data_IF_308727720344
#
_entry.id   IF_308727720344
#
_cell.length_a   1.000
_cell.length_b   1.000
_cell.length_c   1.000
_cell.angle_alpha   90.00
_cell.angle_beta   90.00
_cell.angle_gamma   90.00
#
_symmetry.space_group_name_H-M   'P 1'
#
loop_
_entity.id
_entity.type
_entity.pdbx_description
1 polymer ?
#
# COMPACT_ATOMS: atom_id res chain seq x y z
N UNK A 1 18.38 0.63 -27.55
CA UNK A 1 17.91 0.25 -25.83
C UNK A 1 18.14 1.88 -25.03
N UNK A 2 16.86 2.41 -24.84
CA UNK A 2 16.86 3.91 -23.87
C UNK A 2 16.52 3.71 -22.50
N UNK A 3 16.85 4.60 -21.79
CA UNK A 3 16.30 5.14 -20.65
C UNK A 3 14.89 5.59 -21.32
N UNK A 4 14.05 5.79 -20.33
CA UNK A 4 12.90 6.76 -20.67
C UNK A 4 12.06 7.21 -19.03
N UNK A 5 11.69 7.66 -19.19
CA UNK A 5 10.65 8.32 -18.15
C UNK A 5 9.44 7.74 -17.67
N UNK A 6 8.46 8.24 -16.62
CA UNK A 6 7.18 8.34 -16.86
C UNK A 6 6.38 8.12 -17.65
N UNK A 7 6.68 9.44 -18.37
CA UNK A 7 5.94 10.07 -19.60
C UNK A 7 6.18 9.05 -20.82
N UNK A 8 7.48 8.68 -20.79
CA UNK A 8 7.78 7.90 -22.11
C UNK A 8 8.65 8.77 -22.71
N UNK A 9 8.92 9.68 -22.06
CA UNK A 9 10.26 10.35 -22.99
C UNK A 9 11.08 10.01 -22.92
N UNK A 10 12.27 9.78 -23.95
CA UNK A 10 13.76 9.51 -24.03
C UNK A 10 14.45 10.70 -23.30
N UNK A 11 15.55 9.92 -21.76
CA UNK A 11 16.33 10.72 -20.87
C UNK A 11 17.37 10.38 -21.65
N UNK A 12 17.88 9.31 -21.88
CA UNK A 12 19.11 8.74 -22.78
C UNK A 12 19.21 7.26 -23.66
N UNK A 13 20.21 7.12 -24.26
CA UNK A 13 20.30 6.02 -25.11
C UNK A 13 21.67 5.01 -24.39
N UNK A 14 21.02 4.07 -23.97
CA UNK A 14 21.78 3.06 -23.24
C UNK A 14 23.34 2.77 -24.33
N UNK A 15 24.75 2.85 -23.85
CA UNK A 15 25.36 2.45 -24.51
C UNK A 15 25.80 0.93 -24.90
N UNK A 16 26.80 0.38 -25.78
CA UNK A 16 26.72 -1.18 -26.04
C UNK A 16 27.30 -1.95 -24.80
N UNK A 17 27.83 -1.28 -24.12
CA UNK A 17 28.80 -1.80 -23.32
C UNK A 17 27.55 -2.02 -22.23
N UNK A 18 26.56 -0.95 -21.94
CA UNK A 18 25.44 -1.36 -20.97
C UNK A 18 24.89 -2.34 -21.35
N UNK A 19 24.08 -2.66 -22.35
CA UNK A 19 23.33 -3.09 -23.43
C UNK A 19 23.93 -4.83 -22.93
N UNK A 20 25.38 -4.82 -23.30
CA UNK A 20 25.13 -6.59 -23.23
C UNK A 20 25.43 -6.86 -22.37
N UNK A 21 25.99 -6.00 -20.59
CA UNK A 21 25.67 -6.18 -19.32
C UNK A 21 24.02 -6.20 -19.14
N UNK A 22 23.63 -5.65 -19.19
CA UNK A 22 21.91 -6.00 -19.79
C UNK A 22 21.40 -7.28 -19.72
N UNK A 23 21.44 -7.66 -21.39
CA UNK A 23 21.73 -8.85 -22.17
C UNK A 23 21.98 -9.87 -21.53
N UNK A 24 23.57 -9.93 -20.48
CA UNK A 24 24.01 -11.24 -19.99
C UNK A 24 23.30 -11.78 -18.55
N UNK A 25 22.93 -10.55 -18.13
CA UNK A 25 22.17 -10.48 -16.77
C UNK A 25 20.77 -11.21 -17.08
N UNK A 26 19.87 -10.84 -18.03
CA UNK A 26 18.39 -10.85 -18.34
C UNK A 26 18.64 -12.52 -18.92
N UNK A 27 19.69 -13.24 -19.17
CA UNK A 27 19.86 -14.62 -19.56
C UNK A 27 20.27 -14.90 -18.00
N UNK A 28 20.62 -14.80 -17.35
CA UNK A 28 20.80 -15.50 -15.95
C UNK A 28 22.66 -15.60 -16.24
N UNK A 29 23.31 -15.16 -17.28
CA UNK A 29 24.67 -15.35 -17.58
C UNK A 29 25.65 -15.16 -17.01
N UNK A 30 25.01 -13.69 -16.21
CA UNK A 30 26.45 -12.69 -15.31
C UNK A 30 25.15 -11.82 -14.36
N UNK A 31 26.08 -11.53 -13.23
CA UNK A 31 25.47 -10.35 -12.44
C UNK A 31 24.67 -9.50 -12.64
N UNK A 32 23.59 -8.74 -11.66
CA UNK A 32 22.89 -8.40 -12.76
C UNK A 32 24.16 -6.34 -12.53
N UNK A 33 23.96 -5.60 -13.81
CA UNK A 33 24.77 -4.21 -13.15
C UNK A 33 24.33 -3.35 -12.68
N UNK A 34 24.78 -3.55 -11.54
CA UNK A 34 23.72 -3.25 -10.12
C UNK A 34 24.16 -1.32 -10.01
N UNK A 35 25.09 -1.12 -10.55
CA UNK A 35 25.15 0.55 -10.59
C UNK A 35 24.19 0.99 -11.33
N UNK A 36 24.13 0.72 -12.62
CA UNK A 36 23.66 1.12 -13.42
C UNK A 36 21.44 0.91 -13.18
N UNK A 37 21.53 -0.50 -12.62
CA UNK A 37 19.86 -0.61 -12.58
C UNK A 37 19.59 -0.14 -11.09
N UNK A 38 20.83 0.39 -10.08
CA UNK A 38 20.22 0.94 -9.53
C UNK A 38 19.74 2.73 -9.17
N UNK A 39 20.77 3.34 -10.40
CA UNK A 39 20.63 4.14 -10.63
C UNK A 39 18.91 4.69 -11.59
N UNK A 40 19.00 3.68 -12.14
CA UNK A 40 17.55 3.85 -13.18
C UNK A 40 16.37 3.69 -12.33
N UNK A 41 16.74 2.93 -11.18
CA UNK A 41 15.83 2.49 -10.16
C UNK A 41 15.47 3.68 -9.39
N UNK A 42 16.67 4.36 -8.77
CA UNK A 42 16.60 5.26 -7.67
C UNK A 42 15.64 6.50 -8.44
N UNK A 43 16.09 6.92 -9.77
CA UNK A 43 15.81 8.08 -10.33
C UNK A 43 14.25 7.64 -10.93
N UNK A 44 13.15 7.22 -10.73
CA UNK A 44 12.38 6.34 -11.23
C UNK A 44 11.96 6.19 -12.66
N UNK A 45 13.09 5.70 -13.31
CA UNK A 45 13.46 6.02 -14.96
C UNK A 45 12.86 4.19 -15.36
N UNK A 46 12.62 3.99 -16.70
CA UNK A 46 12.40 2.71 -17.05
C UNK A 46 12.84 2.57 -18.50
N UNK A 47 13.26 1.40 -19.03
CA UNK A 47 14.00 0.83 -20.48
C UNK A 47 13.34 0.54 -21.09
N UNK A 48 12.91 1.07 -22.19
CA UNK A 48 12.73 0.80 -23.81
C UNK A 48 13.67 -0.02 -24.47
N UNK A 49 12.65 -1.26 -25.00
CA UNK A 49 13.68 -2.47 -25.75
C UNK A 49 13.32 -1.53 -26.97
N UNK A 50 13.68 -1.99 -28.07
CA UNK A 50 14.15 -1.41 -29.70
C UNK A 50 13.81 -2.78 -30.55
N UNK A 51 13.28 -3.72 -29.48
CA UNK A 51 13.10 -4.95 -29.99
C UNK A 51 11.85 -5.13 -31.41
N UNK A 52 10.83 -4.50 -31.16
CA UNK A 52 9.54 -3.84 -31.56
C UNK A 52 8.99 -2.87 -31.73
N UNK A 53 7.65 -2.39 -32.64
CA UNK A 53 7.20 -1.07 -32.21
C UNK A 53 5.76 -1.61 -32.30
N UNK A 54 4.90 -0.93 -30.98
CA UNK A 54 5.46 0.44 -30.15
C UNK A 54 6.31 -0.56 -28.98
N UNK A 55 7.57 0.15 -28.68
CA UNK A 55 8.28 -0.39 -27.68
C UNK A 55 8.24 -1.07 -26.55
N UNK A 56 8.40 -2.23 -25.96
CA UNK A 56 8.41 -2.84 -24.88
C UNK A 56 8.98 -1.94 -23.57
N UNK A 57 8.40 -2.01 -22.92
CA UNK A 57 8.83 -1.26 -22.18
C UNK A 57 9.08 -2.10 -20.53
N UNK A 58 10.39 -2.07 -19.58
CA UNK A 58 10.16 -2.50 -18.72
C UNK A 58 11.08 -1.61 -17.37
N UNK A 59 10.57 -2.09 -16.25
CA UNK A 59 11.13 -1.18 -15.13
C UNK A 59 12.37 -2.51 -14.22
N UNK A 60 13.02 -1.68 -13.08
CA UNK A 60 13.85 -2.61 -12.39
C UNK A 60 13.47 -2.52 -10.77
N UNK A 61 13.02 -3.51 -10.91
CA UNK A 61 12.74 -4.77 -9.88
C UNK A 61 13.68 -5.16 -8.72
N UNK A 62 13.66 -4.13 -7.62
CA UNK A 62 14.49 -5.17 -6.56
C UNK A 62 13.24 -5.92 -5.54
N UNK A 63 13.82 -7.15 -5.56
CA UNK A 63 12.98 -8.33 -4.26
C UNK A 63 13.69 -8.11 -3.08
N UNK A 64 13.19 -8.31 -1.76
CA UNK A 64 13.36 -8.09 -0.80
C UNK A 64 14.42 -8.60 -0.14
N UNK A 65 14.97 -9.55 -0.77
CA UNK A 65 16.46 -10.12 -0.02
C UNK A 65 17.27 -8.88 -0.89
N UNK A 66 17.61 -7.71 -2.08
CA UNK A 66 18.27 -6.93 -2.40
C UNK A 66 18.61 -7.23 -4.06
N UNK A 67 18.25 -8.88 -4.10
CA UNK A 67 17.85 -9.41 -6.02
C UNK A 67 17.80 -7.89 -6.70
N UNK A 68 18.03 -7.35 -7.72
CA UNK A 68 17.58 -6.94 -8.96
C UNK A 68 17.48 -7.59 -10.19
N UNK A 69 16.17 -7.19 -10.47
CA UNK A 69 15.28 -7.99 -11.67
C UNK A 69 14.72 -7.05 -12.79
N UNK A 70 14.58 -7.46 -13.91
CA UNK A 70 14.09 -6.82 -15.11
C UNK A 70 12.54 -7.49 -15.15
N UNK A 71 11.77 -6.36 -15.07
CA UNK A 71 10.00 -6.53 -15.21
C UNK A 71 9.62 -5.86 -16.37
N UNK A 72 9.08 -6.29 -17.65
CA UNK A 72 8.13 -5.97 -18.30
C UNK A 72 6.76 -5.21 -17.78
N UNK A 73 6.46 -4.01 -18.12
CA UNK A 73 5.24 -3.72 -17.63
C UNK A 73 4.04 -4.31 -18.52
N UNK A 74 3.12 -4.23 -17.79
CA UNK A 74 2.00 -5.10 -18.29
C UNK A 74 0.81 -4.45 -19.41
N UNK A 75 1.10 -3.24 -19.44
CA UNK A 75 0.37 -2.37 -20.19
C UNK A 75 1.38 -1.81 -21.57
N UNK A 76 2.56 -2.55 -21.26
CA UNK A 76 3.51 -2.14 -22.65
C UNK A 76 3.42 -2.93 -23.64
N UNK A 77 3.94 -3.51 -25.40
CA UNK A 77 3.99 -4.17 -25.84
C UNK A 77 5.13 -5.12 -25.49
N UNK A 78 4.72 -6.12 -26.54
CA UNK A 78 5.62 -7.42 -26.01
C UNK A 78 6.66 -7.43 -26.48
N UNK A 79 7.75 -8.66 -26.14
CA UNK A 79 8.69 -8.37 -26.76
C UNK A 79 8.49 -9.59 -27.68
N UNK A 80 10.18 -8.88 -28.76
CA UNK A 80 9.57 -10.56 -29.74
C UNK A 80 10.27 -11.64 -29.35
N UNK A 81 10.06 -12.93 -30.34
CA UNK A 81 10.13 -14.21 -29.83
C UNK A 81 11.88 -14.39 -29.27
N UNK A 82 13.14 -13.45 -30.18
CA UNK A 82 14.30 -13.97 -30.17
C UNK A 82 15.02 -12.98 -28.79
N UNK A 83 14.06 -11.76 -28.80
CA UNK A 83 14.41 -11.19 -27.57
C UNK A 83 15.50 -11.41 -26.07
N UNK A 84 16.54 -11.29 -25.99
CA UNK A 84 16.76 -11.77 -24.43
C UNK A 84 16.51 -11.17 -23.66
N UNK A 85 15.23 -10.08 -23.83
CA UNK A 85 14.36 -9.98 -22.39
C UNK A 85 12.96 -10.10 -22.87
N UNK A 86 12.59 -11.32 -23.29
CA UNK A 86 11.13 -12.19 -23.51
C UNK A 86 11.29 -12.87 -22.74
N UNK A 87 10.09 -12.79 -22.12
CA UNK A 87 10.04 -14.07 -20.90
C UNK A 87 9.92 -15.24 -21.53
N UNK A 88 10.87 -16.59 -21.12
CA UNK A 88 10.78 -17.44 -21.49
C UNK A 88 9.24 -18.12 -20.92
N UNK A 89 8.50 -18.06 -21.84
CA UNK A 89 7.83 -19.36 -21.36
C UNK A 89 6.56 -18.94 -20.39
N UNK A 90 5.47 -19.09 -20.44
CA UNK A 90 4.04 -19.14 -19.49
C UNK A 90 3.61 -18.26 -18.26
N UNK A 91 4.15 -16.82 -18.21
CA UNK A 91 3.98 -15.86 -17.26
C UNK A 91 2.72 -14.73 -17.47
N UNK A 92 1.62 -15.50 -17.80
CA UNK A 92 0.18 -14.64 -18.59
C UNK A 92 0.65 -13.30 -19.21
N UNK A 93 -0.27 -13.55 -20.33
CA UNK A 93 -1.25 -12.64 -20.73
C UNK A 93 -2.45 -13.21 -19.91
N UNK A 94 -2.87 -12.32 -19.03
CA UNK A 94 -4.19 -12.48 -18.10
C UNK A 94 -3.68 -11.04 -17.35
N UNK A 95 -4.11 -9.51 -17.43
CA UNK A 95 -5.76 -9.57 -17.21
C UNK A 95 -5.73 -7.62 -17.57
N UNK A 96 -6.78 -7.38 -18.53
CA UNK A 96 -7.48 -6.30 -18.18
C UNK A 96 -7.94 -6.10 -17.43
N UNK A 97 -8.01 -6.97 -16.47
CA UNK A 97 -8.45 -6.08 -14.88
C UNK A 97 -7.72 -6.14 -14.04
N UNK A 98 -8.26 -4.61 -13.38
CA UNK A 98 -7.50 -3.81 -12.50
C UNK A 98 -6.76 -4.99 -11.31
N UNK A 99 -5.70 -4.89 -10.90
CA UNK A 99 -4.82 -5.99 -10.31
C UNK A 99 -5.40 -5.62 -8.98
N UNK A 100 -6.93 -6.17 -8.54
CA UNK A 100 -7.28 -6.12 -7.15
C UNK A 100 -5.87 -6.89 -6.60
N UNK A 101 -5.15 -6.16 -5.80
CA UNK A 101 -4.12 -6.38 -4.48
C UNK A 101 -5.23 -6.57 -4.05
N UNK A 102 -5.44 -8.48 -3.73
CA UNK A 102 -6.14 -8.67 -2.26
C UNK A 102 -5.48 -8.35 -1.06
N UNK A 103 -5.55 -7.61 -0.06
CA UNK A 103 -5.23 -7.20 1.52
C UNK A 103 -5.87 -7.97 2.36
N UNK A 104 -5.16 -8.71 3.22
CA UNK A 104 -5.93 -9.39 4.26
C UNK A 104 -5.87 -9.10 5.28
N UNK A 105 -6.68 -9.64 6.54
CA UNK A 105 -6.79 -9.52 7.73
C UNK A 105 -5.83 -10.78 8.56
N UNK A 106 -4.86 -10.16 9.08
CA UNK A 106 -3.83 -10.27 10.26
C UNK A 106 -5.07 -11.63 11.29
N UNK A 107 -5.21 -12.52 11.41
CA UNK A 107 -5.45 -12.64 12.57
C UNK A 107 -5.00 -13.24 13.77
N UNK A 108 -5.51 -12.88 15.31
CA UNK A 108 -4.63 -12.17 16.05
C UNK A 108 -4.33 -12.74 17.09
N UNK A 109 -3.52 -13.13 17.39
CA UNK A 109 -2.36 -14.04 18.09
C UNK A 109 -1.12 -14.67 17.69
N UNK A 110 -1.12 -13.91 15.65
CA UNK A 110 -0.59 -14.87 14.53
C UNK A 110 0.46 -14.00 14.79
N UNK A 111 1.94 -14.72 14.66
CA UNK A 111 2.67 -14.39 13.99
C UNK A 111 3.21 -13.60 12.50
N UNK A 112 3.28 -12.61 12.57
CA UNK A 112 3.53 -11.84 11.55
C UNK A 112 5.21 -11.99 10.81
N UNK A 113 4.39 -12.24 9.35
CA UNK A 113 6.15 -12.22 8.49
C UNK A 113 5.77 -11.10 7.49
N UNK A 114 6.39 -10.33 7.34
CA UNK A 114 6.32 -9.13 6.71
C UNK A 114 7.62 -9.18 5.23
N UNK A 115 8.59 -9.78 5.50
CA UNK A 115 10.01 -9.86 4.75
C UNK A 115 10.09 -12.01 4.30
N UNK A 116 10.24 -11.63 3.60
CA UNK A 116 11.15 -13.24 3.41
C UNK A 116 12.60 -13.25 3.88
N UNK A 117 12.86 -14.67 4.38
CA UNK A 117 14.36 -14.53 4.86
C UNK A 117 15.59 -14.46 3.58
N UNK A 118 16.66 -14.04 4.37
CA UNK A 118 17.63 -13.90 3.59
C UNK A 118 18.54 -15.39 4.19
N UNK A 119 18.66 -15.59 3.26
CA UNK A 119 19.93 -17.22 3.55
C UNK A 119 21.22 -16.60 3.05
N UNK A 120 22.45 -17.67 3.74
CA UNK A 120 23.41 -17.30 3.38
C UNK A 120 23.79 -17.62 2.15
N UNK A 121 24.71 -16.97 1.71
CA UNK A 121 25.87 -17.12 0.45
C UNK A 121 26.61 -18.23 0.55
N UNK A 122 26.25 -18.97 0.33
CA UNK A 122 27.22 -20.80 0.70
C UNK A 122 26.58 -21.66 0.26
N UNK A 123 25.21 -21.85 0.65
CA UNK A 123 24.10 -23.30 0.02
C UNK A 123 23.02 -22.44 -1.39
N UNK A 124 23.80 -22.42 -1.86
CA UNK A 124 22.76 -22.43 -2.96
C UNK A 124 22.71 -23.87 -4.31
N UNK A 125 22.59 -24.77 -3.15
CA UNK A 125 22.59 -26.17 -3.86
C UNK A 125 21.16 -26.95 -3.72
N UNK A 126 20.18 -26.13 -4.50
CA UNK A 126 18.82 -26.69 -4.88
C UNK A 126 18.55 -26.27 -6.65
N UNK A 127 18.48 -27.47 -7.11
CA UNK A 127 17.99 -27.18 -8.29
C UNK A 127 16.52 -26.42 -8.15
N UNK A 128 16.58 -24.92 -8.85
CA UNK A 128 15.52 -24.62 -9.41
C UNK A 128 14.55 -25.45 -9.50
N UNK A 129 13.71 -26.21 -8.88
CA UNK A 129 12.30 -26.97 -9.56
C UNK A 129 12.08 -26.04 -9.71
N UNK A 130 11.65 -26.20 -11.12
CA UNK A 130 10.14 -25.37 -12.00
C UNK A 130 9.08 -26.46 -11.34
N UNK A 131 8.26 -25.46 -10.86
CA UNK A 131 7.08 -25.28 -10.44
C UNK A 131 6.34 -24.65 -11.62
N UNK A 132 6.36 -25.38 -12.39
CA UNK A 132 5.25 -25.34 -13.19
C UNK A 132 3.86 -25.41 -12.75
N UNK A 133 2.70 -25.12 -13.04
CA UNK A 133 1.90 -25.23 -12.32
C UNK A 133 1.44 -24.83 -10.90
N UNK A 134 1.33 -23.89 -10.60
CA UNK A 134 0.99 -23.08 -9.31
C UNK A 134 -0.25 -21.91 -10.32
N UNK A 135 -1.28 -22.00 -10.69
CA UNK A 135 -2.51 -20.66 -10.99
C UNK A 135 -1.35 -19.53 -9.99
N UNK A 136 -1.24 -18.37 -10.95
CA UNK A 136 -0.75 -17.33 -10.01
C UNK A 136 -2.23 -16.81 -9.55
N UNK A 137 -1.61 -17.07 -7.83
CA UNK A 137 -2.07 -16.60 -6.80
C UNK A 137 -1.52 -15.04 -6.64
N UNK A 138 -2.44 -14.28 -6.56
CA UNK A 138 -2.21 -12.74 -6.08
C UNK A 138 -1.53 -12.80 -5.01
N UNK A 139 -0.31 -12.75 -4.72
CA UNK A 139 0.37 -12.37 -3.57
C UNK A 139 -0.23 -11.52 -2.83
N UNK A 140 -0.76 -11.63 -1.02
CA UNK A 140 -0.88 -10.93 -0.67
C UNK A 140 0.07 -9.84 -0.35
N UNK A 141 -0.28 -8.24 -0.32
CA UNK A 141 0.65 -7.13 0.09
C UNK A 141 0.94 -7.13 1.55
N UNK A 142 1.75 -7.89 2.49
CA UNK A 142 1.47 -7.87 3.59
C UNK A 142 2.10 -7.01 4.76
N UNK A 143 2.55 -5.64 4.23
CA UNK A 143 2.99 -4.38 5.20
C UNK A 143 1.43 -3.34 4.89
N UNK A 144 0.86 -3.78 3.63
CA UNK A 144 -0.57 -3.02 3.46
C UNK A 144 -1.84 -3.91 4.58
N UNK A 145 -1.57 -5.17 4.41
CA UNK A 145 -2.64 -6.09 5.29
C UNK A 145 -2.39 -5.80 6.59
N UNK A 146 -1.09 -5.45 7.21
CA UNK A 146 -0.85 -5.04 8.71
C UNK A 146 -1.31 -4.08 8.66
N UNK A 147 -0.91 -3.31 8.48
CA UNK A 147 -1.69 -1.66 8.10
C UNK A 147 -2.97 -1.30 8.56
N UNK A 148 -3.64 -2.51 7.56
CA UNK A 148 -5.02 -2.10 8.13
C UNK A 148 -6.05 -2.92 8.93
N UNK A 149 -5.17 -4.44 9.29
CA UNK A 149 -5.67 -4.56 10.48
C UNK A 149 -5.28 -3.55 11.60
N UNK A 150 -4.11 -3.03 11.81
CA UNK A 150 -3.93 -2.02 12.86
C UNK A 150 -4.85 -1.09 12.67
N UNK A 151 -5.53 -0.24 11.57
CA UNK A 151 -6.52 0.27 11.64
C UNK A 151 -7.91 -0.49 12.06
N UNK A 152 -8.22 -1.28 11.83
CA UNK A 152 -9.60 -1.79 11.99
C UNK A 152 -9.74 -2.03 13.33
N UNK A 153 -8.32 -2.44 14.30
CA UNK A 153 -8.55 -3.00 15.60
C UNK A 153 -8.06 -2.40 16.58
N UNK A 154 -7.89 -0.39 16.01
CA UNK A 154 -7.68 0.72 16.38
C UNK A 154 -8.93 1.63 16.38
N UNK A 155 -9.57 0.91 15.31
CA UNK A 155 -11.17 2.02 15.38
C UNK A 155 -11.19 2.78 14.37
N UNK A 156 -9.85 3.17 13.69
CA UNK A 156 -10.08 4.28 12.53
C UNK A 156 -10.71 4.50 11.72
N UNK A 157 -11.34 2.86 11.05
CA UNK A 157 -12.28 3.10 9.90
C UNK A 157 -13.60 3.11 10.69
N UNK A 158 -13.54 3.63 11.86
CA UNK A 158 -14.95 4.91 12.61
C UNK A 158 -14.92 6.18 13.04
N UNK A 159 -15.98 6.98 12.36
CA UNK A 159 -16.21 8.16 13.27
C UNK A 159 -17.56 8.35 13.60
N UNK A 160 -17.41 8.88 15.20
CA UNK A 160 -18.39 9.24 15.87
C UNK A 160 -18.45 10.33 16.56
N UNK A 161 -19.41 11.33 15.79
CA UNK A 161 -19.86 12.60 16.41
C UNK A 161 -19.81 12.52 17.65
N UNK A 162 -20.13 12.31 18.83
CA UNK A 162 -20.25 12.30 20.18
C UNK A 162 -18.75 12.16 20.75
N UNK A 163 -18.17 11.23 20.41
CA UNK A 163 -16.63 10.57 20.74
C UNK A 163 -15.35 10.60 19.53
N UNK A 164 -15.45 12.52 19.68
CA UNK A 164 -14.29 12.62 18.74
C UNK A 164 -13.13 12.52 18.80
N UNK A 165 -12.34 11.38 18.37
CA UNK A 165 -10.96 11.02 18.58
C UNK A 165 -9.45 11.59 18.97
N UNK A 166 -8.85 12.19 19.53
CA UNK A 166 -7.45 12.89 19.44
C UNK A 166 -7.07 12.69 18.43
N UNK A 167 -5.82 13.21 18.35
CA UNK A 167 -4.72 12.46 17.48
C UNK A 167 -3.45 11.58 18.07
N UNK A 168 -3.59 11.71 19.46
CA UNK A 168 -2.63 11.10 20.63
C UNK A 168 -3.20 9.79 20.59
N UNK A 169 -4.74 10.17 20.95
CA UNK A 169 -5.55 8.66 21.36
C UNK A 169 -5.50 7.33 19.93
N UNK A 170 -5.80 8.46 18.72
CA UNK A 170 -5.38 7.38 17.87
C UNK A 170 -4.37 6.41 17.31
N UNK A 171 -3.17 7.65 17.65
CA UNK A 171 -1.81 6.77 17.84
C UNK A 171 -1.43 5.85 19.78
N UNK A 172 -2.18 5.91 20.18
CA UNK A 172 -2.52 5.29 21.30
C UNK A 172 -3.07 3.88 20.96
N UNK A 173 -4.03 4.00 20.19
CA UNK A 173 -5.03 2.96 20.20
C UNK A 173 -3.89 1.91 18.64
N UNK A 174 -3.43 2.25 17.47
CA UNK A 174 -2.51 1.91 16.45
C UNK A 174 -1.79 0.96 17.87
N UNK A 175 -0.73 1.77 18.25
CA UNK A 175 0.30 0.65 19.47
C UNK A 175 -0.48 0.04 20.36
N UNK A 176 -1.69 -0.09 20.78
CA UNK A 176 -2.46 -1.09 21.66
C UNK A 176 -2.88 -2.16 20.61
N UNK A 177 -3.21 -1.86 18.91
CA UNK A 177 -3.34 -2.88 18.39
C UNK A 177 -2.53 -3.86 18.13
N UNK A 178 -0.77 -2.90 17.80
CA UNK A 178 -0.47 -3.92 17.10
C UNK A 178 0.33 -4.81 18.84
N UNK A 179 -0.03 -4.82 19.77
CA UNK A 179 0.42 -5.84 21.19
C UNK A 179 -0.06 -6.90 20.92
N UNK A 180 -0.94 -7.27 19.93
CA UNK A 180 -1.95 -8.50 19.87
C UNK A 180 -0.82 -9.21 18.63
N UNK A 181 0.45 -8.86 18.01
CA UNK A 181 0.94 -9.46 17.38
C UNK A 181 1.64 -9.92 17.92
N UNK A 182 3.13 -10.52 17.19
CA UNK A 182 4.43 -10.68 17.76
C UNK A 182 4.75 -10.82 15.95
N UNK A 183 6.25 -10.55 16.27
CA UNK A 183 7.26 -10.46 14.86
C UNK A 183 7.60 -12.41 14.51
N UNK A 184 8.09 -12.50 15.64
CA UNK A 184 9.30 -13.79 16.11
C UNK A 184 8.33 -14.11 17.88
N UNK A 185 8.13 -15.30 18.13
CA UNK A 185 7.83 -15.85 19.53
C UNK A 185 8.76 -14.81 20.31
N UNK A 186 8.52 -14.31 21.32
CA UNK A 186 8.73 -13.31 22.56
C UNK A 186 8.97 -12.02 22.18
N UNK A 187 8.96 -11.80 20.82
CA UNK A 187 8.67 -10.41 20.63
C UNK A 187 7.25 -9.92 20.59
N UNK A 188 6.91 -8.99 20.88
CA UNK A 188 5.48 -8.18 20.20
C UNK A 188 5.95 -7.06 19.88
N UNK A 189 5.18 -7.32 18.73
CA UNK A 189 4.92 -5.82 17.53
C UNK A 189 5.03 -4.55 18.16
N UNK A 190 4.80 -4.14 19.29
CA UNK A 190 4.62 -2.51 19.94
C UNK A 190 6.23 -2.50 20.07
N UNK A 191 6.82 -3.25 20.64
CA UNK A 191 8.00 -2.96 21.10
C UNK A 191 9.27 -2.86 19.78
N UNK A 192 8.57 -3.44 18.78
CA UNK A 192 9.55 -2.98 17.10
C UNK A 192 8.68 -1.76 16.30
N UNK A 193 7.93 -1.20 17.24
CA UNK A 193 6.54 -0.21 16.16
C UNK A 193 7.36 1.13 16.84
N UNK A 194 7.62 2.02 15.73
CA UNK A 194 7.60 3.73 16.55
C UNK A 194 6.41 4.50 15.59
N UNK A 195 5.78 5.33 16.27
CA UNK A 195 4.95 5.95 15.15
C UNK A 195 5.50 7.17 14.99
N UNK A 196 6.15 7.24 14.60
CA UNK A 196 7.05 8.38 13.99
C UNK A 196 8.33 8.24 13.03
N UNK A 197 8.15 8.66 12.02
CA UNK A 197 9.35 8.56 10.82
C UNK A 197 9.88 9.53 10.67
N UNK A 198 11.24 9.27 10.87
CA UNK A 198 12.15 10.53 11.01
C UNK A 198 13.45 9.59 10.84
N UNK A 199 14.51 10.22 10.07
CA UNK A 199 15.95 10.06 10.15
C UNK A 199 16.67 9.36 11.61
N UNK A 200 16.26 10.42 12.65
CA UNK A 200 16.27 9.54 14.28
C UNK A 200 16.01 8.83 14.41
N UNK A 201 14.57 8.55 14.42
CA UNK A 201 13.63 6.90 14.43
C UNK A 201 14.22 6.26 13.89
N UNK A 202 14.62 5.93 12.23
CA UNK A 202 15.48 5.31 11.85
C UNK A 202 16.72 5.05 12.59
N UNK A 203 17.44 5.39 12.97
CA UNK A 203 18.94 5.17 13.58
C UNK A 203 18.30 4.44 14.77
N UNK A 204 17.09 4.99 15.55
CA UNK A 204 17.23 4.40 17.18
C UNK A 204 16.72 3.10 16.91
N UNK A 205 15.83 2.69 15.90
CA UNK A 205 15.23 1.37 15.48
C UNK A 205 16.40 0.63 15.04
N UNK A 206 17.10 1.37 13.92
CA UNK A 206 18.36 0.16 13.49
C UNK A 206 19.00 -0.26 14.89
N UNK A 207 19.53 0.72 15.95
CA UNK A 207 20.41 0.33 16.99
C UNK A 207 19.49 -0.69 17.68
N UNK A 208 18.04 -0.59 17.98
CA UNK A 208 17.36 -1.75 18.53
C UNK A 208 17.15 -2.80 18.10
N UNK A 209 16.74 -2.88 16.93
CA UNK A 209 17.29 -4.26 16.03
C UNK A 209 18.54 -4.86 16.49
N UNK A 210 19.66 -3.93 16.34
CA UNK A 210 21.15 -4.58 16.79
C UNK A 210 21.13 -5.20 17.77
N UNK A 211 20.36 -4.39 18.74
CA UNK A 211 20.72 -5.33 20.36
C UNK A 211 19.89 -6.29 20.80
N UNK A 212 18.63 -6.61 20.06
CA UNK A 212 17.43 -7.13 20.23
C UNK A 212 18.38 -8.95 19.46
N UNK A 213 18.42 -9.75 20.28
CA UNK A 213 19.20 -11.45 20.48
C UNK A 213 17.82 -12.20 20.17
N UNK A 214 16.65 -11.88 20.59
CA UNK A 214 15.62 -12.84 20.38
C UNK A 214 14.63 -13.03 18.92
N UNK A 215 15.34 -12.44 18.08
CA UNK A 215 15.19 -12.59 16.83
C UNK A 215 16.12 -14.47 15.98
N UNK A 216 16.79 -14.38 16.86
CA UNK A 216 18.05 -15.54 16.42
C UNK A 216 18.16 -15.49 14.89
N UNK A 217 17.95 -16.49 14.57
CA UNK A 217 18.66 -16.62 12.71
C UNK A 217 17.44 -16.19 11.76
N UNK A 218 16.44 -15.70 12.29
CA UNK A 218 15.45 -15.33 11.58
C UNK A 218 15.73 -13.71 11.04
N UNK A 219 15.17 -12.78 9.88
CA UNK A 219 15.76 -11.51 9.71
C UNK A 219 15.08 -10.98 10.40
N UNK A 220 15.19 -9.48 10.99
CA UNK A 220 15.74 -8.50 12.40
C UNK A 220 14.99 -7.73 10.90
N UNK A 221 14.03 -7.09 11.70
CA UNK A 221 13.04 -5.95 10.99
C UNK A 221 12.20 -5.33 12.37
N UNK A 222 11.94 -3.82 11.95
CA UNK A 222 10.97 -2.90 12.76
C UNK A 222 9.92 -2.19 11.79
N UNK A 223 8.80 -1.53 12.65
CA UNK A 223 8.25 -1.05 12.09
C UNK A 223 8.65 0.65 12.41
N UNK A 224 8.35 1.56 11.26
CA UNK A 224 7.84 2.94 11.56
C UNK A 224 6.44 3.66 10.89
N UNK A 225 5.74 4.24 11.89
CA UNK A 225 4.57 4.78 11.17
C UNK A 225 4.41 5.83 11.18
N UNK A 226 3.51 6.80 10.64
CA UNK A 226 3.31 8.34 10.94
C UNK A 226 2.45 8.70 9.15
N UNK A 227 2.12 9.85 9.55
CA UNK A 227 1.15 10.15 8.38
C UNK A 227 2.31 11.26 7.68
N UNK A 228 2.44 11.09 6.63
CA UNK A 228 2.79 12.07 5.61
C UNK A 228 2.26 12.73 4.19
N UNK A 229 2.63 13.76 4.11
CA UNK A 229 2.37 15.11 3.13
C UNK A 229 2.50 14.92 1.92
N UNK A 230 3.82 14.08 1.90
CA UNK A 230 4.76 14.04 0.43
C UNK A 230 5.40 13.01 0.48
N UNK A 231 5.20 12.34 -0.78
CA UNK A 231 5.89 10.92 -1.29
C UNK A 231 6.37 10.48 -2.64
N UNK A 232 7.88 10.46 -2.92
CA UNK A 232 8.56 10.30 -3.87
C UNK A 232 7.84 8.93 -4.75
N UNK A 233 8.59 8.47 -5.49
CA UNK A 233 8.31 7.38 -6.68
C UNK A 233 8.94 5.86 -5.65
N UNK A 234 9.82 6.43 -4.35
CA UNK A 234 10.70 5.91 -3.41
C UNK A 234 11.04 6.04 -2.21
N UNK A 235 10.66 7.50 -2.19
CA UNK A 235 10.85 7.92 -1.08
C UNK A 235 9.63 8.71 -0.11
N UNK A 236 10.23 9.03 1.07
CA UNK A 236 9.04 9.16 1.68
C UNK A 236 9.83 10.56 2.64
N UNK A 237 9.10 11.81 2.13
CA UNK A 237 9.48 12.97 2.77
C UNK A 237 8.96 13.37 3.78
N UNK A 238 9.66 13.21 5.04
CA UNK A 238 8.97 13.87 6.45
C UNK A 238 9.94 14.40 6.96
N UNK A 239 9.19 15.72 7.70
CA UNK A 239 10.43 17.02 7.99
C UNK A 239 11.19 17.67 7.22
N UNK A 240 10.65 17.63 5.99
CA UNK A 240 11.86 18.04 4.78
C UNK A 240 12.92 17.14 4.23
N UNK A 241 13.11 16.05 4.77
CA UNK A 241 14.40 15.15 4.81
C UNK A 241 13.65 14.06 3.82
N UNK A 242 14.32 13.65 2.91
CA UNK A 242 14.19 12.51 1.79
C UNK A 242 14.30 10.96 2.68
N UNK A 243 13.91 10.22 2.95
CA UNK A 243 13.71 8.71 3.46
C UNK A 243 13.71 7.63 1.99
N UNK A 244 15.13 7.14 1.93
CA UNK A 244 14.77 6.49 0.71
C UNK A 244 14.34 5.32 1.20
N UNK A 245 13.74 4.08 0.36
CA UNK A 245 12.71 2.37 0.55
C UNK A 245 13.62 1.93 -0.62
N UNK A 246 14.36 1.10 -0.15
CA UNK A 246 14.72 0.13 -1.33
C UNK A 246 13.71 -1.14 -2.33
N UNK A 247 13.02 -1.55 -0.92
CA UNK A 247 11.55 -2.09 -1.40
C UNK A 247 10.42 -1.61 -2.26
N UNK A 248 8.90 -2.69 -2.16
CA UNK A 248 8.01 -2.00 -3.20
C UNK A 248 7.22 -1.10 -2.39
N UNK A 249 6.16 -0.31 -2.59
CA UNK A 249 5.28 0.49 -2.33
C UNK A 249 3.91 -0.47 -2.49
N UNK A 250 3.23 -0.37 -1.53
CA UNK A 250 2.06 -1.33 -1.52
C UNK A 250 1.12 -0.29 -0.65
N UNK A 251 0.30 0.18 -1.88
CA UNK A 251 -1.04 1.50 -1.82
C UNK A 251 -2.50 0.52 -1.60
N UNK A 252 -2.69 1.04 -1.23
CA UNK A 252 -4.62 0.54 -0.71
C UNK A 252 -5.01 1.18 -2.00
N UNK A 253 -4.84 2.44 -2.14
CA UNK A 253 -5.39 3.32 -2.94
C UNK A 253 -4.72 4.25 -3.81
N UNK A 254 -5.01 5.30 -4.25
CA UNK A 254 -4.17 6.49 -4.89
C UNK A 254 -2.75 7.16 -3.95
N UNK A 255 -2.34 7.73 -4.60
CA UNK A 255 -1.27 8.65 -3.92
C UNK A 255 -1.68 9.96 -3.10
N UNK A 256 -3.21 9.96 -2.82
CA UNK A 256 -3.78 11.24 -2.24
C UNK A 256 -2.59 11.36 -1.06
N UNK A 257 -2.70 12.65 -0.43
CA UNK A 257 -1.96 13.18 0.71
C UNK A 257 -3.00 13.67 1.67
N UNK A 258 -3.19 13.25 2.88
CA UNK A 258 -2.16 12.76 3.57
C UNK A 258 -2.28 11.34 3.03
N UNK A 259 -1.19 10.46 3.93
CA UNK A 259 -1.20 8.99 3.76
C UNK A 259 -0.92 8.70 4.59
N UNK A 260 -1.13 8.25 5.87
CA UNK A 260 -0.94 7.00 7.13
C UNK A 260 -0.08 5.51 6.34
N UNK A 261 1.10 6.29 6.98
CA UNK A 261 1.83 5.16 6.37
C UNK A 261 3.22 3.65 7.38
N UNK A 262 3.12 2.43 6.61
CA UNK A 262 3.61 1.90 7.53
C UNK A 262 4.83 1.70 6.71
N UNK A 263 6.22 1.97 7.29
CA UNK A 263 7.42 1.30 6.76
C UNK A 263 8.03 0.28 7.54
N UNK A 264 8.97 -0.74 6.50
CA UNK A 264 9.57 -1.42 7.35
C UNK A 264 11.03 -1.16 7.31
N UNK A 265 11.89 -1.10 8.79
CA UNK A 265 13.17 -1.40 8.94
C UNK A 265 14.18 -2.81 8.77
N UNK A 266 14.86 -3.18 7.96
CA UNK A 266 15.65 -3.85 7.50
C UNK A 266 16.39 -3.90 6.99
N UNK A 267 17.75 -5.18 7.07
CA UNK A 267 19.06 -5.23 6.57
C UNK A 267 18.32 -5.60 4.77
N UNK A 268 19.39 -5.86 3.76
CA UNK A 268 19.10 -6.56 2.81
C UNK A 268 19.77 -7.35 2.98
N UNK A 269 20.89 -7.40 3.03
CA UNK A 269 21.86 -8.92 2.91
C UNK A 269 21.99 -9.29 4.19
N UNK A 270 22.38 -10.56 4.58
CA UNK A 270 22.27 -11.50 5.59
C UNK A 270 23.49 -11.01 6.33
N UNK A 271 23.29 -11.30 7.56
CA UNK A 271 24.74 -10.87 8.86
C UNK A 271 24.96 -9.24 8.45
N UNK A 272 24.12 -8.50 7.39
CA UNK A 272 24.44 -7.04 7.93
C UNK A 272 23.66 -6.43 8.57
N UNK A 273 24.46 -5.27 9.34
CA UNK A 273 24.03 -4.74 10.50
C UNK A 273 23.94 -3.27 9.91
N UNK A 274 23.10 -2.93 8.55
CA UNK A 274 22.99 -1.79 7.93
C UNK A 274 21.80 -2.04 7.61
N UNK A 275 20.69 -0.90 7.93
CA UNK A 275 19.57 -1.17 8.41
C UNK A 275 19.10 0.22 7.68
N UNK A 276 18.13 0.19 7.14
CA UNK A 276 17.12 1.05 6.19
C UNK A 276 15.70 0.66 6.05
N UNK A 277 15.05 1.96 5.01
CA UNK A 277 13.53 1.42 5.11
C UNK A 277 13.54 0.46 4.01
N UNK A 278 12.75 -1.01 4.19
CA UNK A 278 12.40 -1.97 3.00
C UNK A 278 11.03 -1.19 2.19
N UNK A 279 10.37 -2.19 3.01
CA UNK A 279 8.90 -1.90 1.81
C UNK A 279 8.04 -0.51 2.79
N UNK A 280 7.20 -0.11 2.19
CA UNK A 280 6.38 1.06 2.64
C UNK A 280 4.50 0.92 2.23
N UNK A 281 3.85 0.49 3.34
CA UNK A 281 2.46 0.55 2.86
C UNK A 281 1.46 1.99 3.24
N UNK A 282 0.55 2.58 2.03
CA UNK A 282 0.28 4.00 2.66
C UNK A 282 -1.53 3.55 2.39
N UNK A 283 -2.10 4.29 3.75
CA UNK A 283 -3.34 4.38 3.07
C UNK A 283 -3.50 5.79 3.27
N UNK A 284 -4.71 6.59 1.99
CA UNK A 284 -4.53 7.88 2.23
C UNK A 284 -5.73 8.00 3.25
N UNK A 285 -5.56 9.04 4.26
CA UNK A 285 -6.64 9.63 5.06
C UNK A 285 -7.39 11.15 5.15
N UNK A 286 -8.50 11.13 6.09
CA UNK A 286 -8.72 12.31 6.07
C UNK A 286 -7.91 13.73 6.00
N UNK A 287 -7.36 13.60 7.09
CA UNK A 287 -6.44 14.74 7.38
C UNK A 287 -5.62 14.09 8.49
N UNK A 288 -4.05 15.17 8.22
CA UNK A 288 -3.23 15.13 9.82
C UNK A 288 -3.38 14.97 11.07
N UNK A 289 -4.67 14.97 11.03
CA UNK A 289 -5.63 15.12 12.55
C UNK A 289 -6.83 14.28 12.85
N UNK A 290 -7.41 13.32 11.56
CA UNK A 290 -7.95 12.08 11.62
C UNK A 290 -7.41 11.33 10.54
N UNK A 291 -7.13 10.16 10.79
CA UNK A 291 -7.06 8.99 10.43
C UNK A 291 -8.06 7.99 9.90
N UNK A 292 -9.24 8.45 9.76
CA UNK A 292 -10.56 7.91 8.73
C UNK A 292 -9.65 7.68 7.19
N UNK A 293 -9.80 6.42 7.01
CA UNK A 293 -9.15 5.98 5.88
C UNK A 293 -10.19 6.69 4.36
N UNK A 294 -9.50 7.07 3.77
CA UNK A 294 -10.17 7.57 2.54
C UNK A 294 -9.55 7.27 0.76
N UNK A 295 -10.38 7.29 -0.19
CA UNK A 295 -9.98 6.76 -1.51
C UNK A 295 -9.06 7.56 -2.20
N UNK A 296 -9.14 9.48 -2.52
CA UNK A 296 -9.12 10.36 -3.07
C UNK A 296 -9.27 11.61 -2.82
N UNK A 297 -8.66 12.37 -3.18
CA UNK A 297 -8.77 14.21 -3.12
C UNK A 297 -10.55 14.24 -3.14
N UNK A 298 -11.08 13.58 -3.91
CA UNK A 298 -12.56 13.78 -3.96
C UNK A 298 -13.32 13.14 -3.14
N UNK A 299 -13.37 11.75 -2.34
CA UNK A 299 -13.65 10.85 -1.58
C UNK A 299 -13.54 11.66 -0.41
N UNK A 300 -12.20 12.18 -0.27
CA UNK A 300 -12.08 12.98 1.22
C UNK A 300 -12.83 14.29 1.64
N UNK A 301 -13.15 15.20 0.26
CA UNK A 301 -13.74 16.38 0.16
C UNK A 301 -15.31 15.36 0.90
N UNK A 302 -16.13 15.19 0.10
CA UNK A 302 -17.13 14.11 0.43
C UNK A 302 -17.33 13.29 1.72
N UNK A 303 -16.63 12.87 1.99
CA UNK A 303 -16.15 12.60 3.47
C UNK A 303 -16.51 13.59 4.55
N UNK A 304 -15.60 14.34 4.64
CA UNK A 304 -15.46 15.97 4.95
C UNK A 304 -16.82 16.63 5.53
N UNK A 305 -17.75 16.51 4.11
CA UNK A 305 -18.99 17.25 3.80
C UNK A 305 -19.86 16.49 4.54
N UNK A 306 -19.74 14.52 4.80
CA UNK A 306 -20.72 13.60 5.53
C UNK A 306 -20.52 14.04 6.98
N UNK A 307 -19.31 14.16 7.62
CA UNK A 307 -18.63 14.24 9.07
C UNK A 307 -19.20 15.44 9.49
N UNK A 308 -18.82 16.46 8.37
CA UNK A 308 -19.97 17.68 8.44
C UNK A 308 -21.51 17.94 9.22
N UNK A 309 -22.34 16.69 8.20
CA UNK A 309 -23.11 16.63 8.33
C UNK A 309 -23.57 16.12 9.92
N UNK A 310 -23.09 14.70 10.05
CA UNK A 310 -23.44 13.56 11.31
C UNK A 310 -23.05 15.01 12.71
N UNK A 311 -22.46 15.73 12.32
CA UNK A 311 -21.41 16.60 13.57
C UNK A 311 -23.33 17.74 13.99
N UNK A 312 -23.35 18.36 12.45
CA UNK A 312 -24.29 18.76 12.75
C UNK A 312 -25.70 18.30 13.34
N UNK A 313 -26.15 16.90 12.93
CA UNK A 313 -27.39 16.03 13.69
C UNK A 313 -26.85 15.99 15.07
N UNK A 314 -25.61 15.72 15.08
CA UNK A 314 -25.44 15.47 16.62
C UNK A 314 -25.74 16.69 17.48
N UNK A 315 -25.15 18.06 16.82
CA UNK A 315 -25.15 19.22 17.72
C UNK A 315 -26.57 19.99 17.97
N UNK A 316 -27.20 19.82 16.87
CA UNK A 316 -28.77 20.71 16.58
C UNK A 316 -29.59 19.80 16.88
N UNK A 317 -29.71 18.55 16.27
CA UNK A 317 -31.04 17.47 16.51
C UNK A 317 -30.90 16.09 17.71
N UNK A 318 -29.99 16.10 18.17
CA UNK A 318 -29.56 15.35 19.22
C UNK A 318 -29.79 13.83 18.90
N UNK A 319 -29.41 13.35 17.49
CA UNK A 319 -29.44 12.31 16.77
C UNK A 319 -28.05 11.75 16.72
N UNK A 320 -27.42 11.09 17.43
CA UNK A 320 -26.43 10.24 17.01
C UNK A 320 -26.73 9.15 15.80
N UNK A 321 -25.48 9.30 14.60
CA UNK A 321 -24.81 8.89 13.73
C UNK A 321 -23.85 8.86 13.62
N UNK A 322 -23.45 7.43 13.68
CA UNK A 322 -21.98 6.66 13.25
C UNK A 322 -21.83 6.41 12.59
N UNK A 323 -20.81 6.83 11.39
CA UNK A 323 -19.91 6.25 9.78
C UNK A 323 -18.80 5.41 10.22
N UNK A 324 -18.76 4.35 9.66
CA UNK A 324 -17.82 3.06 9.34
C UNK A 324 -17.54 3.25 7.87
N UNK A 325 -16.23 2.49 7.55
CA UNK A 325 -15.79 1.92 6.36
C UNK A 325 -15.06 0.98 6.55
N UNK A 326 -15.72 -0.23 5.41
CA UNK A 326 -14.95 -1.81 5.52
C UNK A 326 -13.44 -1.51 4.40
N UNK A 327 -12.40 -2.17 5.68
CA UNK A 327 -10.92 -1.52 5.01
C UNK A 327 -10.64 -2.98 4.22
N UNK A 328 -11.26 -4.15 4.44
CA UNK A 328 -11.48 -5.07 3.46
C UNK A 328 -12.14 -5.76 2.25
N UNK A 329 -13.22 -5.33 2.51
CA UNK A 329 -14.18 -5.03 1.70
C UNK A 329 -13.95 -5.16 -0.01
N UNK A 330 -14.30 -5.98 -0.62
CA UNK A 330 -14.53 -6.01 -2.28
C UNK A 330 -15.21 -5.11 -3.24
N UNK A 331 -15.00 -4.56 -3.23
CA UNK A 331 -15.96 -3.27 -3.73
C UNK A 331 -15.35 -1.93 -4.37
N UNK A 332 -16.03 -0.61 -4.63
CA UNK A 332 -15.69 0.42 -4.40
C UNK A 332 -15.42 1.10 -3.18
N UNK A 333 -13.91 1.42 -2.96
CA UNK A 333 -13.33 2.13 -1.21
C UNK A 333 -14.28 3.25 -1.40
N UNK A 334 -14.92 3.56 -1.87
CA UNK A 334 -15.89 5.02 -1.54
C UNK A 334 -17.13 4.63 -0.73
N UNK A 335 -17.47 3.43 -0.27
CA UNK A 335 -18.76 3.14 0.49
C UNK A 335 -18.49 3.08 2.08
N UNK A 336 -19.22 3.95 2.54
CA UNK A 336 -19.83 4.36 3.84
C UNK A 336 -20.76 3.91 4.16
N UNK A 337 -20.79 3.19 5.80
CA UNK A 337 -21.96 2.73 6.35
C UNK A 337 -22.31 3.67 7.86
N UNK A 338 -23.34 4.13 7.81
CA UNK A 338 -23.91 4.67 8.62
C UNK A 338 -25.03 4.08 9.57
N UNK A 339 -24.78 4.44 10.94
CA UNK A 339 -25.27 3.42 12.02
C UNK A 339 -26.22 4.34 12.65
N UNK A 340 -27.39 4.09 13.09
CA UNK A 340 -27.96 5.05 13.71
C UNK A 340 -29.13 3.96 14.34
N UNK A 341 -28.71 3.66 15.86
CA UNK A 341 -29.49 2.76 16.52
C UNK A 341 -29.38 1.11 15.44
N UNK A 342 -30.62 0.42 15.43
CA UNK A 342 -30.40 -0.78 14.53
C UNK A 342 -30.70 -0.27 12.91
N UNK A 343 -30.80 0.94 12.81
CA UNK A 343 -31.09 1.31 11.09
C UNK A 343 -28.99 0.87 10.68
N UNK A 344 -29.40 1.06 9.53
CA UNK A 344 -27.95 0.59 8.81
C UNK A 344 -28.15 1.18 7.23
N UNK A 345 -27.52 2.42 7.22
CA UNK A 345 -27.49 2.94 5.87
C UNK A 345 -26.07 2.78 5.08
N UNK A 346 -26.15 2.28 3.71
CA UNK A 346 -24.96 2.59 3.11
C UNK A 346 -24.46 3.34 2.08
N UNK A 347 -24.08 4.20 1.73
CA UNK A 347 -23.51 5.53 1.07
C UNK A 347 -22.38 5.12 0.21
N UNK A 348 -22.62 4.99 -0.88
CA UNK A 348 -21.41 5.05 -1.96
C UNK A 348 -21.31 6.68 -2.31
N UNK A 349 -19.97 7.24 -2.13
CA UNK A 349 -19.09 8.54 -2.29
C UNK A 349 -18.49 8.28 -3.58
N UNK A 350 -18.67 7.43 -4.40
CA UNK A 350 -17.93 7.36 -5.73
C UNK A 350 -18.79 8.58 -6.61
N UNK A 351 -18.25 9.74 -7.32
CA UNK A 351 -18.91 10.52 -8.30
C UNK A 351 -19.04 9.80 -9.87
N UNK A 352 -18.56 8.30 -9.91
CA UNK A 352 -18.57 8.08 -11.55
C UNK A 352 -20.26 7.38 -11.38
N UNK A 353 -20.60 7.62 -12.86
CA UNK A 353 -21.98 7.14 -12.85
C UNK A 353 -21.99 5.83 -12.91
N UNK A 354 -22.87 5.58 -12.38
CA UNK A 354 -23.53 4.55 -11.88
C UNK A 354 -23.92 3.44 -13.59
N UNK A 355 -23.93 1.93 -13.68
CA UNK A 355 -24.63 1.65 -14.48
C UNK A 355 -26.30 1.56 -14.59
N UNK A 356 -27.36 1.87 -15.46
CA UNK A 356 -28.63 2.04 -15.45
C UNK A 356 -29.32 0.95 -14.71
N UNK A 357 -28.85 -0.18 -14.76
CA UNK A 357 -29.11 -1.81 -14.10
C UNK A 357 -28.62 -1.90 -12.97
N UNK A 358 -27.90 -0.91 -11.99
CA UNK A 358 -27.39 -1.04 -10.57
C UNK A 358 -28.10 -1.62 -9.38
N UNK A 359 -28.41 -2.73 -9.01
CA UNK A 359 -29.21 -2.61 -8.05
C UNK A 359 -29.16 -1.22 -6.67
N UNK A 360 -30.17 -1.10 -6.49
CA UNK A 360 -29.89 -0.29 -5.28
C UNK A 360 -31.18 -1.09 -4.44
N UNK A 361 -29.94 -1.55 -2.92
CA UNK A 361 -30.69 -2.57 -1.82
C UNK A 361 -31.52 -1.58 -0.95
N UNK A 362 -32.28 -1.85 -0.40
CA UNK A 362 -33.12 -0.98 0.49
C UNK A 362 -31.49 -0.22 1.66
N UNK A 363 -31.81 1.06 1.75
CA UNK A 363 -30.75 1.16 2.68
C UNK A 363 -29.67 2.22 1.64
N UNK A 364 -29.55 1.90 0.41
CA UNK A 364 -28.42 2.21 -0.33
C UNK A 364 -28.74 3.63 -0.87
N UNK A 365 -27.55 4.85 -0.65
CA UNK A 365 -27.68 6.11 -1.36
C UNK A 365 -26.25 6.32 -2.29
N UNK A 366 -26.61 6.91 -3.17
CA UNK A 366 -25.18 7.49 -3.99
C UNK A 366 -25.13 8.66 -4.27
N UNK A 367 -24.10 9.13 -4.31
CA UNK A 367 -23.91 10.58 -5.01
C UNK A 367 -24.01 10.58 -6.24
N UNK A 368 -23.89 10.09 -7.29
CA UNK A 368 -23.66 10.01 -8.52
C UNK A 368 -25.34 10.06 -8.85
N UNK A 369 -26.33 9.40 -8.16
CA UNK A 369 -27.66 9.15 -8.04
C UNK A 369 -28.40 10.42 -7.75
N UNK A 370 -27.76 10.85 -6.48
CA UNK A 370 -28.66 12.30 -6.03
C UNK A 370 -27.96 13.55 -6.74
N UNK A 371 -26.94 13.60 -7.95
CA UNK A 371 -26.57 14.66 -8.43
C UNK A 371 -25.93 15.71 -7.80
N UNK A 372 -25.01 14.83 -6.56
CA UNK A 372 -24.41 16.11 -6.02
C UNK A 372 -24.16 15.99 -4.50
N UNK A 373 -23.31 16.06 -3.92
CA UNK A 373 -23.23 16.26 -2.33
C UNK A 373 -24.41 16.66 -1.60
N UNK A 374 -24.93 17.88 -1.93
CA UNK A 374 -25.88 18.76 -1.19
C UNK A 374 -27.00 18.08 -1.26
N UNK A 375 -27.32 17.30 -2.18
CA UNK A 375 -28.46 16.76 -2.55
C UNK A 375 -28.83 15.24 -2.40
N UNK A 376 -27.22 15.00 -1.84
CA UNK A 376 -27.66 13.53 -0.79
C UNK A 376 -27.67 13.80 0.39
N UNK A 377 -26.69 14.75 1.04
CA UNK A 377 -27.24 15.20 2.55
C UNK A 377 -28.54 15.27 2.93
N UNK A 378 -29.43 16.20 1.93
CA UNK A 378 -31.01 16.32 2.48
C UNK A 378 -31.70 14.93 2.42
N UNK A 379 -31.50 14.31 1.36
CA UNK A 379 -31.90 12.64 1.00
C UNK A 379 -31.71 12.27 2.49
N UNK A 380 -30.21 12.00 3.05
CA UNK A 380 -29.86 11.37 4.35
C UNK A 380 -30.33 12.00 5.38
N UNK A 381 -30.52 13.65 5.53
CA UNK A 381 -31.47 13.83 6.74
C UNK A 381 -33.10 13.14 6.74
N UNK A 382 -33.56 12.71 5.37
CA UNK A 382 -34.77 12.97 5.01
C UNK A 382 -34.94 11.35 5.56
N UNK A 383 -34.33 10.16 5.69
CA UNK A 383 -34.00 8.89 5.84
C UNK A 383 -33.38 8.76 7.38
N UNK A 384 -32.63 9.34 7.23
CA UNK A 384 -32.41 9.08 9.11
C UNK A 384 -33.82 9.60 10.21
N UNK A 385 -34.00 10.89 9.84
CA UNK A 385 -35.50 11.55 10.41
C UNK A 385 -36.58 10.32 10.68
N UNK A 386 -36.67 9.74 9.32
CA UNK A 386 -38.12 9.13 9.16
C UNK A 386 -38.08 7.51 10.12
N UNK A 387 -36.59 7.31 10.01
CA UNK A 387 -35.96 6.08 10.41
C UNK A 387 -36.03 6.29 11.71
N UNK A 388 -35.95 7.55 12.61
CA UNK A 388 -35.86 8.10 13.88
C UNK A 388 -37.47 8.39 14.77
N UNK A 389 -38.20 8.05 13.63
CA UNK A 389 -39.69 8.28 14.20
C UNK A 389 -40.80 7.02 14.31
N UNK A 390 -39.84 5.63 14.35
CA UNK A 390 -40.27 4.62 14.61
C UNK A 390 -39.90 3.95 16.14
#
# INVERSE_FOLDING_TARGET
>A
MRIIDRSLATIRKISLSEYESLRLFALGKASAPRELLLRIRKDGHWLACECCHPAPVMHVAMRDTGMLSLKNNPDAADHTAKCPFARSGGENKTSGGTVSHKAERFVDGGHITLHSEIQPTGKRNTRQISRSDVVPRVRPKPVLSLLLSLMEMAGLHRYCPSAPVRLSDQYAALRAAAARFTVTPGIPLQHILDTRISKSRLFAMAKLLRETEQFGSSRRYGLLLDVITKVGPRQLICDGVELDFFGNAELLHGRSTPLLTLATVTTQEYGSNYYQLGKAAFVPVLSQHNLFPVVDDADRANVENLFGLLRWMHEKKEIEVAAARGLFQAGSGYVVELRHGANLLTVDLDPSPLPDDAPSPAGFWSLARAGGIDALKKQLIIAILKGAST
#
